data_IF_870232604340
#
_entry.id   IF_870232604340
#
_cell.length_a   1.000
_cell.length_b   1.000
_cell.length_c   1.000
_cell.angle_alpha   90.00
_cell.angle_beta   90.00
_cell.angle_gamma   90.00
#
_symmetry.space_group_name_H-M   'P 1'
#
loop_
_entity.id
_entity.type
_entity.pdbx_description
1 polymer ?
#
# COMPACT_ATOMS: atom_id res chain seq x y z
N UNK A 1 -9.21 1.85 -14.54
CA UNK A 1 -7.96 1.58 -14.27
C UNK A 1 -7.24 2.81 -14.01
N UNK A 2 -6.45 2.99 -12.42
CA UNK A 2 -6.30 3.16 -11.27
C UNK A 2 -4.99 4.83 -11.76
N UNK A 3 -5.25 5.76 -10.86
CA UNK A 3 -4.19 7.22 -10.95
C UNK A 3 -3.90 8.07 -9.37
N UNK A 4 -3.21 7.98 -9.62
CA UNK A 4 -2.40 8.46 -7.83
C UNK A 4 -2.42 10.11 -7.67
N UNK A 5 -2.33 10.37 -6.50
CA UNK A 5 -2.53 11.80 -5.65
C UNK A 5 -3.51 11.64 -5.01
N UNK A 6 -3.85 11.53 -4.02
CA UNK A 6 -5.44 11.56 -3.52
C UNK A 6 -5.87 13.16 -3.53
N UNK A 7 -4.92 13.88 -3.20
CA UNK A 7 -4.99 15.44 -3.33
C UNK A 7 -4.95 15.85 -4.90
N UNK A 8 -4.36 15.11 -5.85
CA UNK A 8 -4.76 15.65 -6.97
C UNK A 8 -5.76 15.13 -7.96
N UNK A 9 -6.34 13.81 -7.17
CA UNK A 9 -7.53 12.98 -7.90
C UNK A 9 -8.70 13.81 -8.12
N UNK A 10 -8.55 14.66 -7.16
CA UNK A 10 -10.25 15.96 -7.15
C UNK A 10 -10.20 16.76 -8.02
N UNK A 11 -8.75 17.31 -8.60
CA UNK A 11 -8.86 18.22 -9.57
C UNK A 11 -8.07 17.79 -10.77
N UNK A 12 -7.92 16.39 -11.39
CA UNK A 12 -7.70 16.34 -12.16
C UNK A 12 -8.83 15.53 -13.35
N UNK A 13 -9.09 16.56 -14.76
CA UNK A 13 -10.27 16.19 -15.14
C UNK A 13 -9.95 14.70 -15.98
N UNK A 14 -8.32 14.29 -16.20
CA UNK A 14 -7.82 13.46 -16.87
C UNK A 14 -6.87 12.59 -16.11
N UNK A 15 -7.74 11.33 -15.77
CA UNK A 15 -7.03 10.22 -14.92
C UNK A 15 -5.28 9.58 -15.68
N UNK A 16 -5.23 9.50 -17.18
CA UNK A 16 -3.72 9.40 -17.38
C UNK A 16 -2.64 10.30 -17.23
N UNK A 17 -3.21 12.05 -17.47
CA UNK A 17 -1.92 12.53 -16.69
C UNK A 17 -1.79 12.83 -15.75
N UNK A 18 -2.43 12.79 -14.42
CA UNK A 18 -2.56 12.10 -13.58
C UNK A 18 -1.08 11.08 -13.17
N UNK A 19 -1.06 9.92 -13.79
CA UNK A 19 -0.52 8.60 -13.79
C UNK A 19 0.86 9.41 -14.60
N UNK A 20 1.23 9.77 -15.48
CA UNK A 20 2.07 10.80 -16.56
C UNK A 20 3.02 11.26 -15.55
N UNK A 21 2.30 12.13 -14.54
CA UNK A 21 2.89 12.89 -13.17
C UNK A 21 3.69 12.12 -12.49
N UNK A 22 2.80 10.83 -12.22
CA UNK A 22 3.29 9.91 -10.89
C UNK A 22 4.61 9.18 -11.16
N UNK A 23 4.57 8.82 -12.39
CA UNK A 23 5.37 8.38 -13.31
C UNK A 23 6.55 9.05 -13.37
N UNK A 24 6.40 10.11 -13.71
CA UNK A 24 7.72 11.14 -13.87
C UNK A 24 7.92 11.24 -12.08
N UNK A 25 7.43 11.73 -11.38
CA UNK A 25 7.99 11.99 -10.07
C UNK A 25 8.75 10.29 -9.56
N UNK A 26 8.62 9.15 -9.61
CA UNK A 26 9.18 8.46 -9.54
C UNK A 26 10.51 8.33 -9.83
N UNK A 27 10.44 8.35 -11.67
CA UNK A 27 11.96 8.78 -11.85
C UNK A 27 12.75 9.68 -11.79
N UNK A 28 12.01 10.73 -11.70
CA UNK A 28 13.09 12.03 -11.10
C UNK A 28 14.06 11.89 -9.74
N UNK A 29 12.97 11.00 -8.54
CA UNK A 29 13.45 10.29 -7.07
C UNK A 29 13.91 9.25 -7.25
N UNK A 30 14.03 8.62 -8.38
CA UNK A 30 14.79 7.29 -8.24
C UNK A 30 15.63 6.94 -7.34
N UNK A 31 16.97 7.95 -7.34
CA UNK A 31 18.12 7.89 -6.30
C UNK A 31 17.72 7.93 -4.96
N UNK A 32 16.36 8.52 -5.02
CA UNK A 32 16.00 8.76 -3.10
C UNK A 32 15.07 7.92 -2.70
N UNK A 33 14.57 7.18 -3.70
CA UNK A 33 13.22 6.19 -3.30
C UNK A 33 14.18 4.76 -2.78
N UNK A 34 13.48 4.07 -1.42
CA UNK A 34 13.46 2.90 -1.30
C UNK A 34 13.87 1.94 -2.31
N UNK A 35 14.07 0.49 -2.27
CA UNK A 35 14.56 0.11 -3.57
C UNK A 35 12.96 -0.73 -3.66
N UNK A 36 13.12 -1.37 -2.38
CA UNK A 36 11.14 -1.98 -2.64
C UNK A 36 10.10 -1.28 -3.20
N UNK A 37 9.88 -0.19 -2.52
CA UNK A 37 9.26 0.60 -3.10
C UNK A 37 9.23 1.21 -4.14
N UNK A 38 9.93 1.50 -5.22
CA UNK A 38 10.77 1.72 -6.72
C UNK A 38 9.82 0.83 -7.10
N UNK A 39 10.75 -0.59 -7.34
CA UNK A 39 10.47 -1.69 -7.68
C UNK A 39 8.94 -2.05 -7.98
N UNK A 40 8.15 -1.88 -6.91
CA UNK A 40 6.98 -1.79 -7.33
C UNK A 40 6.29 -1.26 -7.62
N UNK A 41 6.28 0.19 -6.92
CA UNK A 41 5.58 1.43 -8.09
C UNK A 41 5.83 1.51 -9.50
N UNK A 42 6.91 0.72 -9.66
CA UNK A 42 7.14 0.80 -11.46
C UNK A 42 7.50 -0.19 -12.52
N UNK A 43 6.48 -1.44 -11.52
CA UNK A 43 6.38 -2.79 -11.77
C UNK A 43 5.54 -2.66 -12.94
N UNK A 44 5.51 -3.33 -14.32
CA UNK A 44 4.51 -2.89 -15.01
C UNK A 44 3.34 -3.46 -14.42
N UNK A 45 3.13 -4.15 -13.64
CA UNK A 45 1.75 -5.64 -13.13
C UNK A 45 1.60 -5.24 -12.24
N UNK A 46 2.18 -3.77 -11.24
CA UNK A 46 1.69 -3.45 -10.01
C UNK A 46 0.37 -2.68 -10.20
N UNK A 47 -0.12 -1.98 -11.31
CA UNK A 47 -1.19 -0.90 -11.47
C UNK A 47 -1.82 -1.87 -12.71
N UNK A 48 -1.45 -3.18 -12.79
CA UNK A 48 -2.32 -3.62 -14.41
C UNK A 48 -3.39 -4.35 -13.81
N UNK A 49 -4.74 -4.14 -13.89
CA UNK A 49 -5.97 -4.71 -13.31
C UNK A 49 -6.34 -6.34 -13.75
N UNK A 50 -5.44 -6.62 -15.09
CA UNK A 50 -5.60 -8.17 -15.29
C UNK A 50 -3.95 -9.01 -15.01
N UNK A 51 -3.46 -8.54 -13.99
CA UNK A 51 -2.56 -9.02 -13.36
C UNK A 51 -3.36 -9.41 -11.74
N UNK A 52 -2.86 -10.56 -11.48
CA UNK A 52 -2.92 -11.40 -10.17
C UNK A 52 -2.68 -11.28 -9.21
N UNK A 53 -1.38 -10.21 -9.36
CA UNK A 53 -0.61 -9.91 -8.42
C UNK A 53 -1.12 -8.24 -7.79
N UNK A 54 -1.93 -7.30 -8.79
CA UNK A 54 -2.48 -6.20 -8.45
C UNK A 54 -3.48 -6.12 -7.34
N UNK A 55 -3.08 -5.04 -6.18
CA UNK A 55 -3.37 -5.03 -5.18
C UNK A 55 -4.88 -4.26 -5.09
N UNK A 56 -5.09 -3.70 -6.44
CA UNK A 56 -6.50 -3.02 -6.67
C UNK A 56 -7.54 -4.31 -6.77
N UNK A 57 -8.84 -4.04 -6.37
CA UNK A 57 -9.65 -4.76 -5.36
C UNK A 57 -9.39 -6.42 -4.27
N UNK A 58 -8.26 -5.89 -4.17
CA UNK A 58 -7.83 -6.60 -3.10
C UNK A 58 -8.27 -6.80 -1.79
N UNK A 59 -8.80 -7.35 -1.11
CA UNK A 59 -9.61 -7.11 0.11
C UNK A 59 -8.67 -7.75 1.68
N UNK A 60 -9.04 -6.90 2.20
CA UNK A 60 -8.19 -7.01 3.61
C UNK A 60 -8.71 -8.15 4.22
N UNK A 61 -7.26 -8.87 4.62
CA UNK A 61 -7.50 -10.24 5.51
C UNK A 61 -6.69 -10.04 7.05
N UNK A 62 -5.52 -9.41 6.93
CA UNK A 62 -5.07 -8.59 8.30
C UNK A 62 -4.59 -7.60 8.39
N UNK A 63 -4.39 -7.30 9.48
CA UNK A 63 -2.96 -6.08 9.35
C UNK A 63 -2.16 -6.54 10.66
N UNK A 64 -0.78 -6.49 10.87
CA UNK A 64 -0.01 -6.92 12.35
C UNK A 64 1.01 -5.64 12.32
N UNK A 65 0.88 -5.32 13.15
CA UNK A 65 1.58 -4.13 14.18
C UNK A 65 2.51 -5.20 15.27
N UNK A 66 3.81 -4.91 14.88
CA UNK A 66 4.58 -5.84 15.93
C UNK A 66 6.16 -4.87 16.24
N UNK A 67 6.24 -5.47 17.60
CA UNK A 67 7.54 -4.20 18.31
C UNK A 67 8.49 -5.26 18.66
N UNK A 68 9.41 -6.38 17.89
CA UNK A 68 10.12 -7.06 18.86
C UNK A 68 11.21 -6.35 19.33
N UNK A 69 11.40 -6.91 20.47
CA UNK A 69 12.12 -6.39 20.96
C UNK A 69 14.03 -7.40 21.36
N UNK A 70 14.63 -6.46 21.84
CA UNK A 70 15.94 -6.66 21.58
C UNK A 70 16.70 -5.88 22.51
N UNK A 71 17.96 -6.76 23.12
CA UNK A 71 18.95 -5.85 24.04
C UNK A 71 18.62 -6.57 25.36
N UNK A 72 19.42 -6.39 26.46
CA UNK A 72 19.45 -6.98 27.53
C UNK A 72 18.21 -6.86 28.19
N UNK A 73 17.76 -5.59 28.20
CA UNK A 73 16.41 -5.42 29.21
C UNK A 73 15.45 -4.83 27.88
N UNK A 74 15.07 -6.05 26.96
CA UNK A 74 13.77 -5.56 25.70
C UNK A 74 13.78 -4.10 25.59
N UNK A 75 14.96 -3.04 25.37
CA UNK A 75 14.82 -1.78 25.06
C UNK A 75 15.03 -1.27 23.64
N UNK A 76 15.41 -2.17 22.84
CA UNK A 76 16.07 -1.96 21.45
C UNK A 76 14.33 -2.65 20.76
N UNK A 77 13.46 -0.99 20.03
CA UNK A 77 12.28 -1.69 19.59
C UNK A 77 12.14 -1.18 18.08
N UNK A 78 11.77 -1.93 17.25
CA UNK A 78 11.20 -1.11 15.74
C UNK A 78 10.01 -1.98 15.31
N UNK A 79 9.23 -0.71 15.36
CA UNK A 79 8.11 -1.23 14.41
C UNK A 79 8.21 -1.65 13.24
N UNK A 80 7.56 -2.64 13.18
CA UNK A 80 6.91 -3.09 11.53
C UNK A 80 5.57 -3.95 11.46
N UNK A 81 4.92 -3.45 10.17
CA UNK A 81 3.89 -3.10 10.27
C UNK A 81 3.75 -4.29 8.73
N UNK A 82 2.66 -4.99 8.81
CA UNK A 82 2.58 -6.09 7.65
C UNK A 82 0.77 -6.01 7.27
N UNK A 83 0.40 -5.92 6.39
CA UNK A 83 -1.06 -6.39 5.23
C UNK A 83 -1.02 -7.26 4.72
N UNK A 84 -1.93 -7.68 5.02
CA UNK A 84 -1.93 -9.12 3.98
C UNK A 84 -3.60 -8.86 3.11
N UNK A 85 -3.61 -9.17 2.26
CA UNK A 85 -4.70 -9.13 1.11
C UNK A 85 -4.76 -10.51 0.67
N UNK A 86 -6.48 -10.71 0.62
CA UNK A 86 -6.74 -11.69 -0.47
C UNK A 86 -7.03 -11.24 -1.72
N UNK A 87 -6.31 -11.26 -2.94
CA UNK A 87 -6.13 -10.69 -4.29
C UNK A 87 -7.30 -10.67 -5.08
N UNK A 88 -7.57 -10.02 -5.89
CA UNK A 88 -9.24 -9.53 -6.54
C UNK A 88 -9.38 -11.19 -7.12
N UNK A 89 -8.70 -11.63 -7.97
CA UNK A 89 -8.71 -13.23 -8.48
C UNK A 89 -9.32 -14.07 -7.87
N UNK A 90 -9.03 -14.01 -6.15
CA UNK A 90 -8.98 -14.80 -5.22
C UNK A 90 -8.18 -15.80 -5.12
N UNK A 91 -6.97 -16.21 -5.93
CA UNK A 91 -6.03 -17.40 -6.68
C UNK A 91 -4.94 -17.33 -5.16
N UNK A 92 -4.62 -15.93 -5.01
CA UNK A 92 -3.74 -16.20 -3.92
C UNK A 92 -3.93 -14.76 -3.18
N UNK A 93 -2.80 -14.84 -2.07
CA UNK A 93 -2.78 -13.58 -1.08
C UNK A 93 -1.11 -12.48 -1.18
N UNK A 94 -1.34 -11.33 -1.04
CA UNK A 94 -0.73 -10.63 -0.88
C UNK A 94 -0.29 -10.06 0.23
N UNK A 95 1.28 -9.77 0.46
CA UNK A 95 1.69 -9.28 1.24
C UNK A 95 2.69 -8.25 1.38
N UNK A 96 2.07 -7.23 2.28
CA UNK A 96 3.12 -5.62 2.19
C UNK A 96 3.68 -6.04 3.81
N UNK A 97 4.83 -6.12 3.84
CA UNK A 97 5.92 -5.83 5.19
C UNK A 97 6.48 -4.40 4.97
N UNK A 98 5.94 -3.47 6.00
CA UNK A 98 7.21 -2.75 6.14
C UNK A 98 8.42 -2.69 7.66
N UNK A 99 9.36 -3.41 7.07
CA UNK A 99 10.29 -3.28 8.04
C UNK A 99 10.51 -2.43 9.25
N UNK A 100 10.68 -1.00 9.08
CA UNK A 100 10.85 -0.40 9.91
C UNK A 100 10.17 0.80 9.88
N UNK A 101 8.72 1.51 10.40
CA UNK A 101 7.87 2.26 10.83
C UNK A 101 8.53 3.33 11.66
N UNK A 102 8.02 4.56 11.14
CA UNK A 102 8.53 6.18 11.69
C UNK A 102 7.19 6.46 11.92
N UNK A 103 6.15 6.12 11.50
CA UNK A 103 4.81 6.91 11.28
C UNK A 103 3.67 6.15 10.88
N UNK A 104 2.29 6.09 11.12
CA UNK A 104 1.35 5.53 10.95
C UNK A 104 0.08 5.87 11.46
N UNK A 105 -1.15 6.14 10.62
CA UNK A 105 -2.46 6.59 10.75
C UNK A 105 -3.61 5.78 10.05
N UNK A 106 -4.32 5.22 10.54
CA UNK A 106 -5.18 4.17 10.08
C UNK A 106 -6.29 4.97 10.67
N UNK A 107 -7.20 5.74 9.12
CA UNK A 107 -8.78 6.50 9.51
C UNK A 107 -9.69 5.37 8.77
N UNK A 108 -10.80 4.60 9.73
CA UNK A 108 -12.30 4.14 8.76
C UNK A 108 -13.15 4.76 9.58
N UNK A 109 -14.29 6.13 8.82
CA UNK A 109 -15.24 5.89 9.16
C UNK A 109 -16.28 5.00 9.98
N UNK A 110 -16.14 4.38 9.33
CA UNK A 110 -16.78 3.04 10.05
C UNK A 110 -16.12 1.40 9.36
N UNK A 111 -16.37 0.70 10.51
CA UNK A 111 -15.75 -0.60 9.77
C UNK A 111 -16.72 -1.96 10.61
N UNK A 112 -17.82 -1.63 10.51
CA UNK A 112 -18.98 -2.61 10.70
C UNK A 112 -19.03 -3.69 9.44
N UNK A 113 -18.67 -3.41 8.19
CA UNK A 113 -18.46 -4.32 6.95
C UNK A 113 -17.15 -4.56 6.86
N UNK A 114 -16.16 -4.02 7.55
CA UNK A 114 -14.31 -4.05 6.75
C UNK A 114 -13.81 -2.87 5.86
N UNK A 115 -12.87 -3.27 5.43
CA UNK A 115 -12.40 -1.88 4.58
C UNK A 115 -13.63 -1.75 3.35
N UNK A 116 -13.85 -3.00 2.68
CA UNK A 116 -13.77 -3.04 1.27
C UNK A 116 -12.81 -3.06 0.72
N UNK A 117 -12.52 -2.73 -0.93
CA UNK A 117 -11.65 -2.38 -1.81
C UNK A 117 -10.56 -2.36 -1.78
N UNK A 118 -9.47 -2.41 -1.91
CA UNK A 118 -8.37 -1.50 -2.17
C UNK A 118 -8.67 -0.97 -3.23
N UNK A 119 -8.53 0.60 -2.92
CA UNK A 119 -9.04 1.00 -4.19
C UNK A 119 -7.96 1.75 -4.87
N UNK A 120 -7.48 2.59 -4.34
CA UNK A 120 -5.79 2.90 -4.71
C UNK A 120 -4.98 3.61 -3.71
N UNK A 121 -4.03 3.47 -3.91
CA UNK A 121 -2.48 3.67 -3.06
C UNK A 121 -1.25 4.37 -3.96
N UNK A 122 -0.44 5.20 -2.94
CA UNK A 122 0.41 5.66 -3.75
C UNK A 122 1.64 5.57 -2.63
N UNK A 123 2.85 5.32 -3.49
CA UNK A 123 4.08 5.78 -2.43
C UNK A 123 4.87 6.88 -3.09
N UNK A 124 5.39 7.67 -1.80
CA UNK A 124 5.75 8.82 -2.00
C UNK A 124 6.74 9.33 -1.38
N UNK A 125 8.16 10.31 -1.13
CA UNK A 125 8.80 10.26 -0.17
C UNK A 125 8.60 11.36 0.80
N UNK A 126 8.61 11.11 2.28
CA UNK A 126 8.49 12.49 3.13
C UNK A 126 9.26 13.55 3.62
N UNK A 127 8.99 14.39 3.48
CA UNK A 127 9.90 15.48 4.04
C UNK A 127 11.14 14.97 4.43
N UNK A 128 11.70 14.08 4.95
CA UNK A 128 12.88 13.70 5.89
C UNK A 128 13.46 12.05 5.05
N UNK A 129 12.75 12.00 3.67
CA UNK A 129 13.18 10.64 2.48
C UNK A 129 12.70 9.79 2.82
N UNK A 130 12.07 9.52 3.95
CA UNK A 130 11.38 8.38 3.84
C UNK A 130 10.09 7.70 3.03
N UNK A 131 9.70 6.73 2.71
CA UNK A 131 8.56 6.25 2.14
C UNK A 131 7.67 6.71 2.74
N UNK A 132 6.32 6.74 2.33
CA UNK A 132 4.99 7.01 3.06
C UNK A 132 4.66 6.26 1.43
N UNK A 133 4.15 5.37 1.83
CA UNK A 133 2.44 4.40 1.53
C UNK A 133 1.39 5.03 1.83
N UNK A 134 0.25 5.64 1.12
CA UNK A 134 -0.96 5.96 1.49
C UNK A 134 -1.85 5.16 0.36
N UNK A 135 -2.79 4.91 1.66
CA UNK A 135 -3.73 3.64 1.10
C UNK A 135 -5.29 4.42 0.96
N UNK A 136 -6.26 4.02 -0.03
CA UNK A 136 -7.85 4.36 0.06
C UNK A 136 -8.58 2.96 -0.17
N UNK A 137 -9.41 2.81 0.84
CA UNK A 137 -10.06 1.67 0.49
C UNK A 137 -12.16 2.73 0.34
N UNK A 138 -12.21 1.62 -0.65
CA UNK A 138 -13.63 1.96 -1.27
C UNK A 138 -14.71 2.43 -0.11
N UNK A 139 -14.44 1.05 0.71
CA UNK A 139 -16.14 1.15 1.47
C UNK A 139 -16.98 -0.05 0.85
N UNK A 140 -17.92 0.70 1.78
CA UNK A 140 -19.10 -0.16 0.77
C UNK A 140 -20.27 1.12 0.32
N UNK A 141 -21.10 0.89 -0.57
CA UNK A 141 -22.21 1.67 -1.05
C UNK A 141 -22.73 2.72 0.14
N UNK A 142 -22.58 3.90 -0.10
CA UNK A 142 -23.24 4.79 1.37
C UNK A 142 -22.08 5.62 2.36
N UNK A 143 -21.30 4.54 2.53
CA UNK A 143 -19.94 4.70 3.19
C UNK A 143 -18.54 5.83 2.86
N UNK A 144 -18.49 6.62 3.30
CA UNK A 144 -17.00 7.21 2.86
C UNK A 144 -15.99 6.23 2.91
N UNK A 145 -15.10 6.54 2.31
CA UNK A 145 -13.35 5.99 2.45
C UNK A 145 -12.49 5.66 3.24
N UNK A 146 -11.98 4.95 3.29
CA UNK A 146 -11.08 4.78 4.27
C UNK A 146 -9.86 4.90 4.13
N UNK A 147 -8.93 5.71 4.85
CA UNK A 147 -7.74 6.05 4.23
C UNK A 147 -6.68 5.78 5.44
N UNK A 148 -5.42 5.29 4.94
CA UNK A 148 -4.33 4.72 5.75
C UNK A 148 -3.14 5.31 4.75
N UNK A 149 -2.38 6.06 5.96
CA UNK A 149 -0.99 6.38 5.49
C UNK A 149 0.03 5.70 6.89
N UNK A 150 1.31 4.80 5.66
CA UNK A 150 2.37 4.20 6.39
C UNK A 150 3.55 4.76 6.17
N UNK A 151 4.31 5.54 6.85
CA UNK A 151 5.59 6.29 6.82
C UNK A 151 6.89 4.77 7.00
N UNK A 152 7.42 4.72 6.13
CA UNK A 152 8.39 3.64 6.52
C UNK A 152 9.78 3.86 5.83
N UNK A 153 10.70 2.73 6.18
CA UNK A 153 11.95 2.58 5.66
C UNK A 153 11.79 2.40 4.27
N UNK A 154 11.03 1.45 3.78
CA UNK A 154 10.96 0.59 3.11
C UNK A 154 9.73 -0.08 2.81
N UNK A 155 9.36 -0.92 1.70
CA UNK A 155 8.14 -1.76 1.48
C UNK A 155 8.71 -3.17 0.82
N UNK A 156 8.29 -4.54 1.34
CA UNK A 156 8.66 -5.59 0.69
C UNK A 156 7.35 -6.26 0.35
N UNK A 157 7.07 -6.98 -0.94
CA UNK A 157 6.26 -7.27 -1.71
C UNK A 157 6.74 -9.12 -1.56
N UNK A 158 5.56 -9.77 -0.89
CA UNK A 158 5.10 -11.34 -1.22
C UNK A 158 3.72 -11.70 -2.13
N UNK A 159 3.93 -12.24 -3.17
CA UNK A 159 2.97 -13.25 -3.22
C UNK A 159 2.45 -14.78 -2.79
N UNK A 160 1.49 -15.14 -2.49
CA UNK A 160 1.05 -16.34 -2.12
C UNK A 160 0.50 -17.05 -3.10
N UNK A 161 0.54 -17.78 -4.30
CA UNK A 161 -0.56 -18.59 -4.67
C UNK A 161 -1.02 -19.18 -3.60
N UNK A 162 -2.53 -19.70 -4.08
CA UNK A 162 -3.72 -20.14 -2.83
C UNK A 162 -3.93 -21.53 -3.33
N UNK A 163 -2.93 -22.74 -3.30
CA UNK A 163 -2.77 -24.21 -3.74
C UNK A 163 -4.36 -24.82 -3.92
N UNK A 164 -4.69 -24.84 -5.23
CA UNK A 164 -5.92 -25.30 -5.38
C UNK A 164 -6.26 -27.27 -4.52
N UNK A 165 -7.27 -27.25 -3.32
CA UNK A 165 -7.52 -28.35 -2.95
C UNK A 165 -8.03 -29.13 -3.91
N UNK A 166 -7.27 -30.19 -4.65
CA UNK A 166 -7.78 -31.02 -5.42
C UNK A 166 -9.05 -31.69 -4.60
#
# INVERSE_FOLDING_TARGET
MSFILSAQRRTAKDCSVAFGQYREYLHQNKSKFPAGAFALATADWYYDPGDHRCLHDGWLENITISEPALGDRNEKRVTSFRIRLLAAYHDGYIELLYPRVFSYMLTSPTCKRGQGDWLFDEFRLSPLGHLIHEIEWAGFPGDQCSRWIVEASDVVFHWIPRRSTG
#
